data_IF_557518213717
#
_entry.id   IF_557518213717
#
_cell.length_a   1.000
_cell.length_b   1.000
_cell.length_c   1.000
_cell.angle_alpha   90.00
_cell.angle_beta   90.00
_cell.angle_gamma   90.00
#
_symmetry.space_group_name_H-M   'P 1'
#
loop_
_entity.id
_entity.type
_entity.pdbx_description
1 polymer ?
#
# COMPACT_ATOMS: atom_id res chain seq x y z
N UNK A 1 10.19 -37.83 8.64
CA UNK A 1 10.64 -36.76 8.98
C UNK A 1 9.31 -35.77 8.56
N UNK A 2 8.41 -34.75 9.36
CA UNK A 2 7.35 -34.22 8.84
C UNK A 2 8.28 -32.86 8.42
N UNK A 3 7.87 -32.50 7.33
CA UNK A 3 8.34 -31.11 6.86
C UNK A 3 6.82 -30.45 6.92
N UNK A 4 6.77 -29.32 8.11
CA UNK A 4 6.00 -28.89 8.31
C UNK A 4 5.59 -27.86 7.12
N UNK A 5 4.63 -27.59 6.51
CA UNK A 5 3.88 -27.04 5.57
C UNK A 5 3.62 -25.75 5.95
N UNK A 6 4.50 -24.42 6.05
CA UNK A 6 4.36 -23.34 5.78
C UNK A 6 2.81 -22.99 5.05
N UNK A 7 1.91 -22.96 6.45
CA UNK A 7 0.41 -22.17 6.35
C UNK A 7 0.44 -20.80 5.59
N UNK A 8 -0.07 -21.16 4.30
CA UNK A 8 -0.74 -19.72 4.06
C UNK A 8 -0.84 -18.58 4.78
N UNK A 9 -0.75 -18.04 5.53
CA UNK A 9 -0.84 -16.40 6.39
C UNK A 9 -1.72 -15.92 5.57
N UNK A 10 -3.31 -15.95 5.92
CA UNK A 10 -4.21 -15.33 5.73
C UNK A 10 -4.30 -14.52 6.19
N UNK A 11 -4.95 -13.08 6.42
CA UNK A 11 -5.81 -12.46 7.28
C UNK A 11 -6.14 -12.46 8.74
N UNK A 12 -6.04 -13.60 9.36
CA UNK A 12 -6.85 -13.55 10.32
C UNK A 12 -5.18 -13.47 11.59
N UNK A 13 -4.64 -13.28 11.06
CA UNK A 13 -3.26 -12.84 12.21
C UNK A 13 -3.51 -11.06 12.54
N UNK A 14 -4.17 -10.10 12.25
CA UNK A 14 -4.52 -9.11 12.57
C UNK A 14 -5.24 -8.69 13.58
N UNK A 15 -5.05 -7.72 14.55
CA UNK A 15 -6.02 -7.71 15.99
C UNK A 15 -7.46 -7.32 15.44
N UNK A 16 -8.13 -7.76 15.74
CA UNK A 16 -9.99 -7.87 15.00
C UNK A 16 -10.69 -6.72 16.01
N UNK A 17 -10.83 -5.65 15.25
CA UNK A 17 -11.79 -4.79 16.30
C UNK A 17 -11.49 -3.45 15.31
N UNK A 18 -10.28 -2.90 14.44
CA UNK A 18 -10.40 -1.84 13.60
C UNK A 18 -10.01 -2.17 12.18
N UNK A 19 -9.77 -3.76 12.34
CA UNK A 19 -9.50 -4.28 10.85
C UNK A 19 -10.48 -4.78 9.94
N UNK A 20 -12.01 -4.85 10.59
CA UNK A 20 -12.87 -4.89 9.62
C UNK A 20 -12.75 -3.74 8.64
N UNK A 21 -13.16 -2.23 9.07
CA UNK A 21 -13.11 -1.17 8.10
C UNK A 21 -11.69 -1.39 7.21
N UNK A 22 -10.64 -1.82 7.42
CA UNK A 22 -9.43 -1.85 6.82
C UNK A 22 -9.65 -2.66 5.90
N UNK A 23 -10.20 -4.35 6.22
CA UNK A 23 -10.75 -5.10 5.45
C UNK A 23 -11.47 -5.18 4.17
N UNK A 24 -12.54 -4.37 4.34
CA UNK A 24 -13.75 -3.77 3.76
C UNK A 24 -13.17 -2.74 2.77
N UNK A 25 -12.15 -1.75 3.08
CA UNK A 25 -11.30 -0.55 2.51
C UNK A 25 -10.41 -1.70 1.15
N UNK A 26 -10.04 -2.62 1.85
CA UNK A 26 -8.96 -3.48 1.03
C UNK A 26 -9.74 -3.99 0.05
N UNK A 27 -10.72 -4.27 0.07
CA UNK A 27 -12.09 -5.15 -0.41
C UNK A 27 -12.47 -4.12 -2.10
N UNK A 28 -12.76 -2.96 -1.40
CA UNK A 28 -13.18 -1.68 -2.03
C UNK A 28 -11.86 -1.29 -2.97
N UNK A 29 -10.70 -1.50 -2.83
CA UNK A 29 -9.66 -0.92 -3.47
C UNK A 29 -9.28 -2.06 -4.64
N UNK A 30 -9.39 -3.31 -4.19
CA UNK A 30 -9.27 -4.66 -5.07
C UNK A 30 -10.09 -4.35 -6.17
N UNK A 31 -11.56 -3.90 -5.53
CA UNK A 31 -12.87 -4.20 -6.60
C UNK A 31 -12.57 -3.35 -7.64
N UNK A 32 -11.96 -1.77 -7.49
CA UNK A 32 -11.60 -0.68 -8.15
C UNK A 32 -13.52 -0.13 -7.76
N UNK A 33 -13.66 -0.07 -6.96
CA UNK A 33 -14.97 0.37 -6.04
C UNK A 33 -15.11 1.53 -5.36
N UNK A 34 -13.65 1.89 -5.02
CA UNK A 34 -13.57 2.76 -4.49
C UNK A 34 -14.80 4.38 -4.93
N UNK A 35 -15.30 4.64 -4.12
CA UNK A 35 -16.25 6.00 -4.91
C UNK A 35 -15.43 7.96 -4.71
N UNK A 36 -14.66 7.88 -3.24
CA UNK A 36 -13.99 9.15 -2.88
C UNK A 36 -12.70 8.59 -2.64
N UNK A 37 -11.99 10.01 -2.87
CA UNK A 37 -10.77 10.37 -2.49
C UNK A 37 -10.39 9.42 -1.26
N UNK A 38 -11.22 9.24 -0.69
CA UNK A 38 -10.30 9.02 1.08
C UNK A 38 -10.42 7.71 0.82
N UNK A 39 -11.52 6.92 0.58
CA UNK A 39 -10.96 5.85 0.21
C UNK A 39 -10.07 5.05 -1.04
N UNK A 40 -9.60 6.02 -1.75
CA UNK A 40 -8.52 5.74 -3.07
C UNK A 40 -7.17 5.85 -2.38
N UNK A 41 -7.00 6.65 -1.42
CA UNK A 41 -5.86 7.19 -0.84
C UNK A 41 -5.45 6.86 0.24
N UNK A 42 -5.13 5.91 0.73
CA UNK A 42 -5.09 5.35 2.63
C UNK A 42 -3.68 5.08 2.60
N UNK A 43 -3.55 5.32 3.81
CA UNK A 43 -2.03 5.11 4.83
C UNK A 43 -2.20 4.40 6.08
N UNK A 44 -1.69 3.27 5.64
CA UNK A 44 -1.34 2.14 6.91
C UNK A 44 -0.26 2.26 7.63
N UNK A 45 -0.29 2.07 9.13
CA UNK A 45 0.57 2.46 10.13
C UNK A 45 0.22 1.12 10.90
N UNK A 46 1.61 0.52 11.22
CA UNK A 46 1.98 -0.14 12.05
C UNK A 46 2.85 -0.31 12.37
N UNK A 47 3.40 -0.74 13.97
CA UNK A 47 5.25 -1.43 14.17
C UNK A 47 5.34 -2.00 13.46
N UNK A 48 7.16 -2.19 13.15
CA UNK A 48 7.56 -3.27 12.29
C UNK A 48 7.61 -4.59 12.68
N UNK A 49 7.08 -5.28 11.34
CA UNK A 49 7.03 -7.26 11.67
C UNK A 49 5.72 -7.24 11.91
N UNK A 50 4.68 -6.13 12.23
CA UNK A 50 2.66 -6.14 12.02
C UNK A 50 2.72 -6.95 10.60
N UNK A 51 3.38 -7.27 9.58
CA UNK A 51 2.64 -7.66 8.46
C UNK A 51 2.03 -6.49 7.58
N UNK A 52 2.65 -5.34 7.27
CA UNK A 52 2.18 -4.54 6.21
C UNK A 52 2.50 -5.05 5.04
N UNK A 53 4.27 -4.99 4.77
CA UNK A 53 4.41 -5.78 3.65
C UNK A 53 4.00 -7.41 2.96
N UNK A 54 3.43 -7.80 4.32
CA UNK A 54 2.24 -9.13 3.70
C UNK A 54 1.45 -8.90 3.11
N UNK A 55 0.30 -7.46 3.41
CA UNK A 55 -0.62 -7.38 3.18
C UNK A 55 -0.25 -6.12 1.75
N UNK A 56 0.64 -5.68 1.66
CA UNK A 56 0.90 -4.78 0.71
C UNK A 56 1.13 -6.26 -0.41
N UNK A 57 1.75 -7.07 -0.18
CA UNK A 57 2.13 -8.13 -1.24
C UNK A 57 1.00 -8.95 -1.72
N UNK A 58 -0.01 -8.82 -1.03
CA UNK A 58 -0.91 -9.60 -1.12
C UNK A 58 -2.00 -9.08 -2.16
N UNK A 59 -1.88 -7.36 -1.87
CA UNK A 59 -2.93 -6.95 -2.96
C UNK A 59 -2.09 -6.64 -4.36
N UNK A 60 -0.68 -7.13 -4.49
CA UNK A 60 0.09 -6.62 -5.50
C UNK A 60 -0.63 -8.12 -6.54
N UNK A 61 -0.94 -9.22 -5.58
CA UNK A 61 -1.08 -10.24 -6.93
C UNK A 61 -2.10 -9.88 -7.44
N UNK A 62 -2.99 -8.57 -7.53
CA UNK A 62 -3.93 -8.23 -8.66
C UNK A 62 -3.26 -7.89 -9.63
N UNK A 63 -3.55 -8.06 -11.13
CA UNK A 63 -2.55 -8.01 -12.62
C UNK A 63 -2.83 -6.30 -12.33
N UNK A 64 -3.56 -5.52 -11.40
CA UNK A 64 -3.64 -4.12 -11.95
C UNK A 64 -2.60 -2.67 -10.60
N UNK A 65 -2.00 -4.09 -9.72
CA UNK A 65 -1.66 -3.41 -8.90
C UNK A 65 -0.02 -3.68 -9.07
N UNK A 66 0.89 -2.15 -8.20
CA UNK A 66 1.98 -2.25 -8.57
C UNK A 66 2.67 -2.37 -7.19
N UNK A 67 3.44 -2.96 -6.68
CA UNK A 67 4.23 -2.79 -5.53
C UNK A 67 5.63 -2.50 -5.78
N UNK A 68 5.62 -1.16 -4.47
CA UNK A 68 7.04 -0.26 -4.95
C UNK A 68 7.59 -0.43 -3.17
N UNK A 69 8.71 -1.37 -3.02
CA UNK A 69 9.20 -1.44 -1.91
C UNK A 69 10.23 0.11 -1.33
N UNK A 70 10.87 0.16 -0.20
CA UNK A 70 11.88 1.14 0.00
C UNK A 70 12.92 1.13 -0.58
N UNK A 71 13.28 0.23 -1.04
CA UNK A 71 14.81 -0.29 -1.34
C UNK A 71 14.29 -0.27 -3.11
N UNK A 72 13.29 0.22 -3.80
CA UNK A 72 12.90 0.17 -5.44
C UNK A 72 13.84 1.39 -6.26
N UNK A 73 14.03 1.27 -7.36
CA UNK A 73 14.53 1.92 -8.21
C UNK A 73 13.38 3.20 -8.74
N UNK A 74 13.97 4.12 -8.86
CA UNK A 74 12.99 5.70 -9.39
C UNK A 74 12.31 5.27 -10.68
N UNK A 75 12.63 4.26 -11.25
CA UNK A 75 11.73 3.88 -12.63
C UNK A 75 10.27 3.17 -11.79
N UNK A 76 10.39 2.29 -10.97
CA UNK A 76 9.13 1.93 -10.01
C UNK A 76 8.27 3.21 -9.82
N UNK A 77 8.59 4.34 -9.86
CA UNK A 77 7.42 5.37 -9.85
C UNK A 77 6.89 5.94 -10.53
N UNK A 78 6.98 5.38 -12.12
CA UNK A 78 6.49 5.68 -13.40
C UNK A 78 5.28 4.99 -13.51
N UNK A 79 4.29 5.85 -14.05
CA UNK A 79 3.07 4.52 -14.38
C UNK A 79 3.10 3.97 -15.48
N UNK A 80 2.40 2.55 -14.75
CA UNK A 80 2.48 1.62 -15.89
C UNK A 80 1.30 1.32 -16.45
N UNK A 81 0.80 1.07 -17.66
CA UNK A 81 -0.23 0.53 -18.59
C UNK A 81 -0.84 -0.44 -17.64
N UNK A 82 -2.33 -0.51 -17.57
CA UNK A 82 -3.24 -1.19 -16.88
C UNK A 82 -2.82 -1.34 -15.27
N UNK A 83 -2.15 -0.41 -14.90
CA UNK A 83 -2.02 -0.29 -13.69
C UNK A 83 -3.04 0.84 -12.77
N UNK A 84 -3.66 0.34 -11.84
CA UNK A 84 -4.50 1.62 -11.44
C UNK A 84 -4.44 1.36 -9.65
N UNK A 85 -3.46 0.43 -9.10
CA UNK A 85 -3.61 0.33 -7.50
C UNK A 85 -1.96 0.52 -7.56
N UNK A 86 -1.28 1.60 -6.72
CA UNK A 86 0.33 1.57 -6.48
C UNK A 86 0.31 0.98 -4.97
N UNK A 87 0.96 0.42 -4.49
CA UNK A 87 1.12 0.00 -3.69
C UNK A 87 2.92 0.29 -2.87
N UNK A 88 2.62 1.04 -2.03
CA UNK A 88 3.84 1.61 -1.07
C UNK A 88 4.06 1.35 -0.13
N UNK A 89 5.69 0.56 0.25
CA UNK A 89 6.23 0.10 1.28
C UNK A 89 6.90 0.76 2.40
N UNK A 90 7.00 0.50 3.24
CA UNK A 90 7.97 1.60 4.60
C UNK A 90 8.42 3.02 3.99
N UNK A 91 7.51 3.37 3.40
CA UNK A 91 7.51 5.04 3.16
C UNK A 91 8.25 5.92 3.98
N UNK A 92 8.46 5.66 5.25
CA UNK A 92 9.90 6.37 6.31
C UNK A 92 10.99 6.13 5.52
N UNK A 93 11.69 4.70 4.95
CA UNK A 93 12.77 4.56 4.67
C UNK A 93 13.11 5.21 3.33
N UNK A 94 12.07 5.81 2.10
CA UNK A 94 12.52 6.43 1.07
C UNK A 94 13.40 7.52 0.82
N UNK A 95 14.51 7.86 0.34
CA UNK A 95 15.31 7.89 0.32
C UNK A 95 14.51 9.59 -0.66
N UNK A 96 15.35 10.93 -0.70
CA UNK A 96 14.40 11.89 -0.68
C UNK A 96 14.07 12.10 -2.45
N UNK A 97 14.95 11.41 -2.41
CA UNK A 97 14.48 11.05 -4.65
C UNK A 97 13.42 10.35 -4.62
N UNK A 98 13.48 9.69 -3.67
CA UNK A 98 12.23 8.58 -3.96
C UNK A 98 10.84 9.05 -3.38
N UNK A 99 11.10 10.53 -2.37
CA UNK A 99 10.20 11.07 -1.78
C UNK A 99 9.62 11.93 -2.74
N UNK A 100 10.08 12.50 -3.70
CA UNK A 100 9.84 13.18 -4.31
C UNK A 100 8.95 12.57 -6.06
N UNK A 101 9.55 11.14 -6.02
CA UNK A 101 9.11 10.47 -6.83
C UNK A 101 7.73 9.78 -6.87
N UNK A 102 7.36 9.24 -5.74
CA UNK A 102 6.57 8.90 -5.04
C UNK A 102 5.04 10.06 -4.64
N UNK A 103 5.94 11.10 -4.70
CA UNK A 103 4.47 12.64 -4.54
C UNK A 103 3.96 12.78 -6.15
N UNK A 104 4.76 12.79 -7.00
CA UNK A 104 4.98 12.77 -8.54
C UNK A 104 3.56 11.67 -9.29
N UNK A 105 4.48 10.26 -8.74
CA UNK A 105 3.54 9.03 -9.04
C UNK A 105 2.21 9.35 -7.88
N UNK A 106 1.73 10.19 -7.11
CA UNK A 106 0.33 10.64 -6.10
C UNK A 106 -0.20 11.44 -7.29
N UNK A 107 0.46 12.48 -7.44
CA UNK A 107 -0.72 13.70 -7.91
C UNK A 107 -1.16 12.90 -9.27
N UNK A 108 -0.33 12.22 -10.10
CA UNK A 108 -0.55 10.83 -11.39
C UNK A 108 -1.48 10.90 -11.22
N UNK A 109 -1.67 9.79 -10.43
CA UNK A 109 -2.86 8.32 -10.09
C UNK A 109 -4.08 9.10 -9.50
N UNK A 110 -4.16 10.23 -8.85
CA UNK A 110 -5.18 11.34 -8.40
C UNK A 110 -5.64 11.31 -9.68
N UNK A 111 -5.09 11.91 -10.62
CA UNK A 111 -5.92 12.83 -11.77
C UNK A 111 -6.42 11.56 -12.76
N UNK A 112 -5.73 10.77 -12.77
CA UNK A 112 -6.54 9.31 -13.60
C UNK A 112 -7.45 8.51 -12.82
N UNK A 113 -7.80 8.79 -11.60
CA UNK A 113 -8.62 8.32 -10.93
C UNK A 113 -7.96 6.95 -10.03
N UNK A 114 -7.00 6.63 -9.91
CA UNK A 114 -6.86 5.09 -9.64
C UNK A 114 -6.58 5.40 -8.36
N UNK A 115 -5.86 4.59 -7.73
CA UNK A 115 -5.62 4.28 -6.07
C UNK A 115 -4.47 4.32 -6.03
N UNK A 116 -3.92 4.64 -4.79
CA UNK A 116 -2.94 4.24 -4.00
C UNK A 116 -2.61 3.78 -2.00
N UNK A 117 -2.24 2.77 -1.77
CA UNK A 117 -2.86 2.93 -0.78
C UNK A 117 -0.40 2.85 0.07
N UNK A 118 -0.20 3.34 0.57
CA UNK A 118 0.85 3.69 1.22
C UNK A 118 0.67 3.07 3.05
N UNK A 119 2.27 2.68 2.93
CA UNK A 119 2.58 2.28 4.66
C UNK A 119 3.78 2.61 5.42
N UNK A 120 3.52 2.51 6.45
CA UNK A 120 5.03 2.91 7.34
C UNK A 120 4.86 2.64 8.79
N UNK A 121 5.91 3.22 9.67
CA UNK A 121 6.05 2.35 10.90
C UNK A 121 5.07 3.14 12.23
N UNK A 122 4.81 4.32 11.50
CA UNK A 122 4.08 5.80 11.97
C UNK A 122 3.13 6.16 12.05
N UNK A 123 2.09 6.58 12.72
CA UNK A 123 0.75 7.02 12.40
C UNK A 123 1.83 8.50 11.59
N UNK A 124 0.33 9.06 10.46
CA UNK A 124 1.51 10.37 9.81
C UNK A 124 1.13 11.95 10.78
N UNK A 125 1.60 11.70 12.50
CA UNK A 125 1.83 12.99 13.12
C UNK A 125 1.44 14.15 11.86
N UNK A 126 0.41 14.74 12.40
CA UNK A 126 0.27 15.75 11.36
C UNK A 126 1.32 16.42 10.80
N UNK A 127 1.05 16.00 9.81
CA UNK A 127 2.46 16.63 8.87
C UNK A 127 1.77 18.38 8.81
N UNK A 128 3.42 19.01 8.90
CA UNK A 128 2.56 20.71 8.68
C UNK A 128 3.01 20.17 7.25
N UNK A 129 1.93 20.31 6.47
CA UNK A 129 2.07 20.93 5.61
C UNK A 129 3.22 22.11 4.99
N UNK A 130 4.19 21.80 4.54
CA UNK A 130 5.03 23.27 3.66
C UNK A 130 4.79 23.33 2.81
#
# INVERSE_FOLDING_TARGET
MDLGAEKPQTLDTFVVGQNEELHQLLRVLERRAATSLAERFVYVWAAPGAGKTHLLRALAASPSAHYIGADAALDAFLPAPGVTLYLLDDCERFAAEAQIAAFNLFNLVREQGGALLASGSVAPAILPVR
#
